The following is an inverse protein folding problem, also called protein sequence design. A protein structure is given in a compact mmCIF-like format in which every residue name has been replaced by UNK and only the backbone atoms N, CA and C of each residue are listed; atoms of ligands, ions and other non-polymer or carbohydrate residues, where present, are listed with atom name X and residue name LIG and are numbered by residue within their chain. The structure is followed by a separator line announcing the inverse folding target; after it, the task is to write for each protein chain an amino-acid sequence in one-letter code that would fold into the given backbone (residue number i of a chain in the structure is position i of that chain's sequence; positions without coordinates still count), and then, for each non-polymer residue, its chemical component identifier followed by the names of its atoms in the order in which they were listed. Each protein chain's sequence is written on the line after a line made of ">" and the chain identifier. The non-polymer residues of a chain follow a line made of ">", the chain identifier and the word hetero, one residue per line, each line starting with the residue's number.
data_IF_102964804468
#
_entry.id   IF_102964804468
#
_cell.length_a   1.000
_cell.length_b   1.000
_cell.length_c   1.000
_cell.angle_alpha   90.00
_cell.angle_beta   90.00
_cell.angle_gamma   90.00
#
_symmetry.space_group_name_H-M   'P 1'
#
loop_
_entity.id
_entity.type
_entity.pdbx_description
1 polymer ?
#
# COMPACT_ATOMS: atom_id res chain seq x y z
N UNK A 1 -18.59 -20.83 1.14
CA UNK A 1 -18.17 -19.55 1.06
C UNK A 1 -17.42 -18.52 0.70
N UNK A 2 -17.26 -18.34 -0.45
CA UNK A 2 -16.06 -18.54 -1.28
C UNK A 2 -14.92 -17.14 -1.42
N UNK A 3 -14.05 -18.09 -1.23
CA UNK A 3 -12.43 -17.37 -1.03
C UNK A 3 -11.78 -16.96 -2.75
N UNK A 4 -12.47 -17.58 -3.72
CA UNK A 4 -12.10 -17.62 -4.93
C UNK A 4 -12.34 -16.32 -6.32
N UNK A 5 -12.30 -14.67 -5.37
CA UNK A 5 -12.61 -13.93 -6.46
C UNK A 5 -11.38 -12.93 -6.72
N UNK A 6 -10.33 -13.45 -5.68
CA UNK A 6 -9.06 -12.48 -6.00
C UNK A 6 -8.06 -12.45 -7.08
N UNK A 7 -8.32 -11.68 -8.00
CA UNK A 7 -8.02 -11.51 -9.41
C UNK A 7 -6.50 -10.69 -9.38
N UNK A 8 -5.70 -11.48 -8.66
CA UNK A 8 -4.06 -11.50 -8.68
C UNK A 8 -3.44 -11.34 -9.46
N UNK A 9 -4.00 -10.75 -10.77
CA UNK A 9 -3.30 -10.79 -12.10
C UNK A 9 -3.12 -9.26 -12.96
N UNK A 10 -4.00 -8.12 -11.70
CA UNK A 10 -4.35 -6.76 -12.00
C UNK A 10 -2.86 -6.05 -12.26
N UNK A 11 -2.80 -4.93 -12.77
CA UNK A 11 -1.59 -4.09 -12.55
C UNK A 11 -1.91 -2.37 -13.01
N UNK A 12 -1.61 -1.93 -12.33
CA UNK A 12 -1.74 -0.23 -12.80
C UNK A 12 -0.59 0.63 -12.61
N UNK A 13 -0.39 1.57 -13.34
CA UNK A 13 0.45 2.84 -12.69
C UNK A 13 0.30 3.92 -12.15
N UNK A 14 0.90 4.20 -11.23
CA UNK A 14 0.72 4.93 -10.43
C UNK A 14 2.20 6.44 -10.43
N UNK A 15 2.12 7.24 -9.68
CA UNK A 15 2.99 8.17 -9.25
C UNK A 15 3.40 8.03 -8.06
N UNK A 16 4.84 8.36 -7.65
CA UNK A 16 5.44 8.74 -6.66
C UNK A 16 5.49 9.76 -6.43
N UNK A 17 4.69 10.56 -5.01
CA UNK A 17 3.67 11.52 -4.67
C UNK A 17 4.52 11.89 -3.55
N UNK A 18 5.06 11.24 -2.52
CA UNK A 18 5.47 11.30 -0.94
C UNK A 18 6.25 10.19 -0.54
N UNK A 19 6.94 10.33 0.35
CA UNK A 19 8.22 8.94 1.42
C UNK A 19 7.10 8.39 2.44
N UNK A 20 7.22 7.21 2.50
CA UNK A 20 6.64 7.09 3.93
C UNK A 20 7.69 6.66 4.43
N UNK A 21 7.98 7.13 5.52
CA UNK A 21 9.36 7.42 6.82
C UNK A 21 9.39 6.16 7.15
N UNK A 22 10.51 5.73 6.84
CA UNK A 22 11.27 3.95 7.95
C UNK A 22 12.15 4.79 8.93
N UNK A 23 12.25 5.82 8.96
CA UNK A 23 13.32 6.18 10.29
C UNK A 23 12.99 6.90 11.50
N UNK A 24 11.61 7.99 10.96
CA UNK A 24 11.20 8.64 11.91
C UNK A 24 9.84 8.15 12.49
N UNK A 25 9.48 8.18 13.49
CA UNK A 25 8.31 7.76 13.86
C UNK A 25 8.20 8.04 15.72
N UNK A 26 7.16 7.71 16.65
CA UNK A 26 7.19 7.31 17.49
C UNK A 26 6.80 8.70 18.56
N UNK A 27 6.30 9.65 18.02
CA UNK A 27 6.75 10.93 18.14
C UNK A 27 5.40 11.70 18.16
N UNK A 28 5.60 12.85 18.64
CA UNK A 28 4.25 13.72 18.48
C UNK A 28 4.15 14.37 16.88
N UNK A 29 5.02 14.85 16.21
CA UNK A 29 4.73 15.17 14.59
C UNK A 29 4.29 13.64 13.54
N UNK A 30 4.51 12.84 14.40
CA UNK A 30 4.26 11.67 13.48
C UNK A 30 2.91 10.91 13.96
N UNK A 31 2.22 11.47 14.74
CA UNK A 31 0.85 11.00 15.56
C UNK A 31 0.96 9.83 16.56
N UNK A 32 1.91 9.59 17.12
CA UNK A 32 2.35 8.36 17.89
C UNK A 32 2.90 7.21 17.10
N UNK A 33 2.52 7.19 15.53
CA UNK A 33 2.30 5.99 14.59
C UNK A 33 4.19 6.03 14.79
N UNK A 34 4.02 4.20 14.73
CA UNK A 34 5.75 3.82 14.57
C UNK A 34 6.24 4.12 12.95
N UNK A 35 7.26 4.12 12.97
CA UNK A 35 7.95 4.01 11.06
C UNK A 35 7.66 3.21 10.27
N UNK A 36 7.85 3.38 9.02
CA UNK A 36 6.81 2.31 8.35
C UNK A 36 7.92 1.61 8.25
N UNK A 37 7.66 0.12 7.92
CA UNK A 37 8.20 -0.66 6.78
C UNK A 37 9.03 -0.47 5.88
N UNK A 38 10.53 -0.64 5.50
CA UNK A 38 11.33 -0.64 4.58
C UNK A 38 10.83 -0.96 3.34
N UNK A 39 10.18 -1.79 3.18
CA UNK A 39 9.10 -2.62 1.91
C UNK A 39 8.07 -2.27 1.55
N UNK A 40 7.49 -0.84 1.92
CA UNK A 40 6.16 -0.77 1.51
C UNK A 40 6.06 0.45 -0.10
N UNK A 41 4.87 -0.58 -0.53
CA UNK A 41 4.30 0.78 -1.25
C UNK A 41 2.85 1.76 -0.97
N UNK A 42 3.22 2.30 -0.31
CA UNK A 42 1.85 3.11 0.63
C UNK A 42 0.82 4.12 -0.36
N UNK A 43 -0.19 3.53 -0.88
CA UNK A 43 -1.36 3.36 -1.76
C UNK A 43 -2.56 4.35 -1.73
N UNK A 44 -3.09 5.21 -2.56
CA UNK A 44 -4.18 5.86 -2.52
C UNK A 44 -5.45 4.82 -2.78
N UNK A 45 -6.50 4.84 -2.06
CA UNK A 45 -7.43 4.31 -2.27
C UNK A 45 -8.15 4.06 -4.06
N UNK A 46 -7.63 4.79 -4.80
CA UNK A 46 -7.51 4.71 -6.37
C UNK A 46 -6.76 3.38 -6.67
N UNK A 47 -5.45 3.33 -6.27
CA UNK A 47 -4.55 2.13 -6.54
C UNK A 47 -5.50 1.16 -6.19
N UNK A 48 -5.84 0.64 -4.86
CA UNK A 48 -6.65 -0.09 -4.46
C UNK A 48 -7.70 -0.18 -5.37
N UNK A 49 -8.63 0.19 -5.79
CA UNK A 49 -9.62 -0.26 -6.69
C UNK A 49 -9.26 -0.81 -7.81
N UNK A 50 -8.26 0.26 -8.62
CA UNK A 50 -7.83 -0.40 -9.63
C UNK A 50 -7.11 -1.49 -10.05
N UNK A 51 -6.69 -1.97 -8.70
CA UNK A 51 -6.26 -3.01 -8.51
C UNK A 51 -7.81 -4.58 -8.32
N UNK A 52 -8.37 -3.69 -8.05
CA UNK A 52 -9.76 -4.94 -7.88
C UNK A 52 -9.73 -5.28 -6.32
N UNK A 53 -8.64 -5.11 -5.23
CA UNK A 53 -8.54 -5.03 -4.06
C UNK A 53 -8.96 -4.52 -3.04
N UNK A 54 -9.55 -4.98 -2.02
CA UNK A 54 -10.72 -4.43 -0.61
C UNK A 54 -9.16 -4.09 0.18
N UNK A 55 -9.64 -2.56 0.68
CA UNK A 55 -8.42 -1.86 1.70
C UNK A 55 -8.51 -2.48 2.98
N UNK A 56 -9.93 -2.97 3.27
CA UNK A 56 -10.03 -3.53 4.96
C UNK A 56 -9.17 -4.97 4.94
N UNK A 57 -8.55 -5.78 4.47
CA UNK A 57 -7.36 -6.31 4.45
C UNK A 57 -6.01 -5.67 4.86
N UNK A 58 -6.04 -4.06 4.61
CA UNK A 58 -4.93 -3.81 5.44
C UNK A 58 -4.01 -3.48 4.69
N UNK A 59 -2.58 -4.70 4.29
CA UNK A 59 -1.92 -5.15 3.66
C UNK A 59 -1.87 -6.10 2.94
N UNK A 60 -1.30 -6.25 1.73
CA UNK A 60 -0.91 -7.22 0.54
C UNK A 60 -0.21 -7.46 0.31
N UNK A 61 0.58 -8.33 -0.36
CA UNK A 61 1.85 -8.58 -1.49
C UNK A 61 1.65 -8.14 -2.51
N UNK A 62 2.70 -7.19 -3.01
CA UNK A 62 2.47 -6.99 -4.41
C UNK A 62 3.92 -6.97 -5.11
N UNK A 63 4.25 -6.62 -6.18
CA UNK A 63 5.55 -6.62 -6.67
C UNK A 63 5.06 -4.94 -7.86
N UNK A 64 6.30 -4.41 -7.54
CA UNK A 64 6.58 -3.42 -8.74
C UNK A 64 7.77 -3.06 -9.39
N UNK A 65 7.30 -2.30 -10.41
CA UNK A 65 8.69 -1.70 -11.47
C UNK A 65 8.14 -0.47 -11.55
N UNK A 66 9.64 0.24 -12.33
CA UNK A 66 9.16 1.56 -13.35
C UNK A 66 8.86 1.28 -14.09
N UNK A 67 7.58 1.99 -14.73
CA UNK A 67 6.85 2.39 -15.84
C UNK A 67 7.04 3.54 -16.86
#
# INVERSE_FOLDING_TARGET
>A
MWEDDQDYGRSTTAKVVDECDSVNGCDKEHAFQPPCRNNIVDASAAVWDALGLDQALGDVPVTWSLA
#
